data_IF_046148522163
#
_entry.id   IF_046148522163
#
_cell.length_a   1.000
_cell.length_b   1.000
_cell.length_c   1.000
_cell.angle_alpha   90.00
_cell.angle_beta   90.00
_cell.angle_gamma   90.00
#
_symmetry.space_group_name_H-M   'P 1'
#
loop_
_entity.id
_entity.type
_entity.pdbx_description
1 polymer ?
#
# COMPACT_ATOMS: atom_id res chain seq x y z
N UNK A 1 -4.59 9.78 -18.03
CA UNK A 1 -4.02 9.08 -16.99
C UNK A 1 -2.82 8.24 -17.42
N UNK A 2 -2.45 7.77 -18.76
CA UNK A 2 -1.38 6.50 -18.76
C UNK A 2 -0.12 7.12 -18.65
N UNK A 3 0.00 8.40 -19.14
CA UNK A 3 1.23 9.20 -18.73
C UNK A 3 2.04 9.48 -17.37
N UNK A 4 0.47 10.45 -16.62
CA UNK A 4 1.44 10.00 -15.54
C UNK A 4 1.96 9.27 -14.81
N UNK A 5 1.18 8.11 -14.61
CA UNK A 5 1.31 6.58 -14.15
C UNK A 5 2.55 6.03 -14.72
N UNK A 6 2.92 6.04 -15.84
CA UNK A 6 3.83 5.65 -16.60
C UNK A 6 5.17 6.70 -15.80
N UNK A 7 5.07 8.00 -15.79
CA UNK A 7 5.69 8.81 -15.45
C UNK A 7 6.42 8.19 -14.12
N UNK A 8 5.61 8.46 -13.35
CA UNK A 8 5.59 8.30 -11.82
C UNK A 8 6.04 6.77 -11.40
N UNK A 9 5.80 5.62 -12.40
CA UNK A 9 6.35 4.38 -11.82
C UNK A 9 7.79 3.91 -12.58
N UNK A 10 8.16 4.81 -13.28
CA UNK A 10 9.38 5.15 -13.96
C UNK A 10 10.25 4.28 -13.03
N UNK A 11 10.91 3.04 -13.51
CA UNK A 11 12.36 2.12 -12.81
C UNK A 11 11.23 1.53 -11.49
N UNK A 12 9.86 1.68 -11.01
CA UNK A 12 10.18 1.25 -9.87
C UNK A 12 9.95 -0.38 -9.51
N UNK A 13 10.36 -1.06 -10.43
CA UNK A 13 10.81 -2.47 -10.43
C UNK A 13 11.80 -2.79 -9.58
N UNK A 14 12.76 -1.61 -10.05
CA UNK A 14 13.97 -1.71 -8.65
C UNK A 14 13.96 -1.07 -7.29
N UNK A 15 12.70 -0.35 -7.56
CA UNK A 15 12.61 0.46 -5.88
C UNK A 15 12.43 -0.53 -4.74
N UNK A 16 13.26 -0.36 -3.42
CA UNK A 16 13.14 -1.06 -1.92
C UNK A 16 11.98 -0.41 -1.82
N UNK A 17 10.96 -0.55 -1.47
CA UNK A 17 9.39 0.19 -0.66
C UNK A 17 9.19 -0.01 0.23
N UNK A 18 8.66 1.02 1.41
CA UNK A 18 8.32 1.05 2.75
C UNK A 18 6.81 0.96 2.49
N UNK A 19 6.41 0.62 3.69
CA UNK A 19 4.70 0.73 3.84
C UNK A 19 4.56 1.95 3.52
N UNK A 20 4.79 3.18 3.67
CA UNK A 20 5.16 4.59 4.05
C UNK A 20 5.00 5.01 2.96
N UNK A 21 6.39 4.70 1.68
CA UNK A 21 6.10 5.26 0.65
C UNK A 21 4.98 5.09 -0.20
N UNK A 22 4.20 3.64 0.07
CA UNK A 22 3.28 3.25 -1.11
C UNK A 22 2.19 3.77 -0.45
N UNK A 23 1.70 3.82 0.88
CA UNK A 23 1.00 4.92 1.14
C UNK A 23 1.05 6.59 0.77
N UNK A 24 2.13 6.88 0.49
CA UNK A 24 2.24 8.33 -0.15
C UNK A 24 1.95 8.07 -1.62
N UNK A 25 2.51 7.50 -2.62
CA UNK A 25 2.10 7.09 -3.67
C UNK A 25 0.33 6.94 -4.02
N UNK A 26 0.59 5.97 -3.19
CA UNK A 26 -1.41 5.77 -3.63
C UNK A 26 -2.37 6.89 -3.14
N UNK A 27 -2.11 7.80 -2.26
CA UNK A 27 -2.61 9.11 -1.61
C UNK A 27 -2.97 10.05 -2.92
N UNK A 28 -1.34 10.25 -3.52
CA UNK A 28 -1.34 10.67 -4.73
C UNK A 28 -2.36 10.26 -5.65
N UNK A 29 -1.98 9.14 -6.15
CA UNK A 29 -2.92 8.16 -7.10
C UNK A 29 -4.30 8.59 -6.84
N UNK A 30 -4.85 8.24 -5.83
CA UNK A 30 -6.47 8.56 -5.30
C UNK A 30 -6.78 9.81 -5.58
N UNK A 31 -6.15 10.98 -4.97
CA UNK A 31 -6.66 12.17 -5.30
C UNK A 31 -6.38 12.68 -6.50
N UNK A 32 -5.25 12.30 -7.86
CA UNK A 32 -5.52 12.05 -9.18
C UNK A 32 -6.69 11.45 -9.63
N UNK A 33 -7.20 10.77 -9.40
CA UNK A 33 -8.76 10.24 -9.74
C UNK A 33 -9.48 10.63 -9.36
N UNK A 34 -9.74 11.29 -8.20
CA UNK A 34 -10.75 11.98 -7.57
C UNK A 34 -11.08 12.79 -8.17
N UNK A 35 -9.61 14.33 -8.62
CA UNK A 35 -10.26 15.08 -9.33
C UNK A 35 -10.76 14.94 -11.13
N UNK A 36 -9.93 13.90 -11.22
CA UNK A 36 -10.47 13.56 -12.97
C UNK A 36 -12.25 12.84 -12.63
N UNK A 37 -12.61 12.42 -12.08
CA UNK A 37 -13.61 11.44 -11.69
C UNK A 37 -14.88 12.91 -11.23
N UNK A 38 -14.09 13.89 -11.11
CA UNK A 38 -14.93 14.85 -10.15
C UNK A 38 -15.40 14.71 -8.83
N UNK A 39 -14.98 13.76 -8.20
CA UNK A 39 -15.20 13.25 -6.80
C UNK A 39 -14.97 14.41 -5.87
N UNK A 40 -15.72 14.65 -5.20
CA UNK A 40 -15.77 15.91 -4.28
C UNK A 40 -15.55 14.82 -2.46
N UNK A 41 -14.65 15.78 -1.91
CA UNK A 41 -14.50 14.60 -0.29
C UNK A 41 -15.75 14.99 0.18
N UNK A 42 -16.71 15.47 0.06
CA UNK A 42 -18.41 15.40 0.58
C UNK A 42 -19.19 14.45 0.40
N UNK A 43 -18.68 14.05 -0.69
CA UNK A 43 -19.26 12.22 -1.50
C UNK A 43 -18.70 11.20 -1.14
N UNK A 44 -17.68 11.36 0.52
CA UNK A 44 -17.23 10.58 1.02
C UNK A 44 -17.06 8.96 0.34
N UNK A 45 -16.78 8.86 -0.49
CA UNK A 45 -16.39 7.75 -1.91
C UNK A 45 -15.67 7.16 -1.13
N UNK A 46 -15.19 5.69 -1.02
CA UNK A 46 -14.33 5.03 -0.60
C UNK A 46 -13.23 4.88 -1.65
N UNK A 47 -11.76 4.61 -1.36
CA UNK A 47 -11.01 4.73 -2.37
C UNK A 47 -10.91 3.63 -3.54
N UNK A 48 -11.76 2.06 -3.18
CA UNK A 48 -11.90 0.98 -3.42
C UNK A 48 -12.96 1.32 -4.74
N UNK A 49 -13.86 2.35 -4.37
CA UNK A 49 -14.97 3.12 -5.03
C UNK A 49 -14.56 3.73 -6.71
N UNK A 50 -13.12 4.29 -6.15
CA UNK A 50 -12.77 5.36 -6.94
C UNK A 50 -11.92 4.78 -7.81
N UNK A 51 -11.21 3.45 -7.45
CA UNK A 51 -10.63 2.82 -8.33
C UNK A 51 -11.40 1.94 -9.39
N UNK A 52 -12.71 1.30 -8.76
CA UNK A 52 -13.62 0.31 -9.38
C UNK A 52 -13.96 1.22 -10.97
N UNK A 53 -14.30 2.52 -10.27
CA UNK A 53 -14.96 3.83 -11.11
C UNK A 53 -13.71 4.14 -12.33
N UNK A 54 -12.59 4.22 -12.04
CA UNK A 54 -11.28 4.46 -12.66
C UNK A 54 -10.99 3.21 -14.10
N UNK A 55 -11.57 2.13 -13.63
CA UNK A 55 -11.14 0.64 -13.96
C UNK A 55 -9.24 0.87 -14.22
N UNK A 56 -9.12 1.32 -13.07
CA UNK A 56 -7.29 1.35 -12.40
C UNK A 56 -7.26 0.29 -11.33
N UNK A 57 -6.07 -0.56 -11.73
CA UNK A 57 -5.57 -1.05 -10.40
C UNK A 57 -4.59 -0.40 -9.26
N UNK A 58 -4.77 -0.78 -8.18
CA UNK A 58 -4.28 0.32 -7.10
C UNK A 58 -2.18 0.22 -7.72
N UNK A 59 -1.85 1.75 -7.20
CA UNK A 59 -0.59 1.49 -6.91
C UNK A 59 0.20 0.29 -6.53
N UNK A 60 -0.42 0.35 -5.39
CA UNK A 60 0.31 -1.65 -4.40
C UNK A 60 0.78 -2.20 -5.49
N UNK A 61 -0.89 -3.25 -5.88
CA UNK A 61 -0.28 -3.79 -7.24
C UNK A 61 0.28 -3.79 -8.17
N UNK A 62 0.65 -2.30 -8.95
CA UNK A 62 1.17 -1.82 -10.03
C UNK A 62 2.61 -2.51 -9.42
N UNK A 63 3.44 -1.89 -8.16
CA UNK A 63 4.45 -2.08 -7.85
C UNK A 63 4.74 -3.57 -8.18
N UNK A 64 3.91 -4.46 -7.58
CA UNK A 64 4.13 -5.57 -6.81
C UNK A 64 4.49 -6.22 -8.05
N UNK A 65 3.53 -6.03 -8.95
CA UNK A 65 3.51 -6.67 -10.71
C UNK A 65 4.56 -6.23 -11.27
N UNK A 66 5.19 -5.21 -11.08
CA UNK A 66 6.30 -4.24 -12.04
C UNK A 66 7.44 -5.72 -11.71
N UNK A 67 7.82 -5.30 -10.11
CA UNK A 67 8.66 -6.07 -9.33
C UNK A 67 8.75 -7.50 -10.07
N UNK A 68 7.48 -8.21 -9.57
CA UNK A 68 7.56 -9.71 -10.33
C UNK A 68 8.17 -9.55 -11.48
N UNK A 69 7.65 -8.96 -12.56
CA UNK A 69 8.14 -9.64 -13.75
C UNK A 69 9.00 -8.52 -14.44
N UNK A 70 9.69 -7.85 -13.82
CA UNK A 70 10.82 -7.72 -13.38
C UNK A 70 12.30 -8.93 -13.11
N UNK A 71 11.88 -9.36 -12.50
CA UNK A 71 12.72 -10.78 -11.22
C UNK A 71 12.57 -11.59 -12.72
N UNK A 72 11.02 -12.04 -13.40
CA UNK A 72 11.35 -13.00 -14.34
C UNK A 72 12.41 -12.35 -15.50
N UNK A 73 12.39 -11.12 -15.78
CA UNK A 73 13.19 -10.63 -16.77
C UNK A 73 14.99 -11.01 -16.24
N UNK A 74 15.13 -10.35 -14.92
CA UNK A 74 16.15 -10.53 -14.75
C UNK A 74 16.84 -12.02 -14.61
N UNK A 75 16.13 -13.10 -14.05
CA UNK A 75 16.49 -14.37 -14.40
C UNK A 75 16.82 -14.98 -15.27
N UNK A 76 16.55 -14.74 -16.69
CA UNK A 76 16.48 -14.65 -17.96
C UNK A 76 17.16 -14.43 -18.90
N UNK A 77 17.97 -13.21 -18.14
CA UNK A 77 18.85 -12.75 -18.63
C UNK A 77 20.49 -13.60 -18.54
N UNK A 78 21.70 -13.36 -19.33
CA UNK A 78 23.01 -13.61 -19.36
C UNK A 78 23.77 -13.66 -17.94
N UNK A 79 24.60 -14.79 -17.56
CA UNK A 79 25.13 -14.41 -16.33
C UNK A 79 26.14 -13.01 -15.69
N UNK A 80 26.63 -12.67 -17.11
CA UNK A 80 27.53 -11.67 -17.22
C UNK A 80 26.51 -10.26 -16.99
N UNK A 81 25.81 -10.39 -17.24
CA UNK A 81 24.84 -8.73 -17.02
C UNK A 81 24.76 -8.64 -15.78
N UNK A 82 25.32 -7.24 -15.68
CA UNK A 82 25.04 -6.15 -14.31
C UNK A 82 23.67 -6.85 -13.22
N UNK A 83 22.82 -6.87 -14.03
CA UNK A 83 21.11 -6.66 -13.42
C UNK A 83 20.72 -7.91 -12.53
N UNK A 84 21.67 -9.19 -13.12
CA UNK A 84 21.72 -10.52 -12.83
C UNK A 84 22.85 -10.48 -11.89
N UNK A 85 23.72 -10.12 -11.64
CA UNK A 85 25.02 -10.05 -11.30
C UNK A 85 24.81 -9.36 -9.35
N UNK A 86 23.90 -8.06 -9.74
CA UNK A 86 23.51 -7.52 -8.27
C UNK A 86 22.29 -8.47 -7.71
N UNK A 87 21.51 -8.67 -8.42
CA UNK A 87 20.51 -9.96 -7.81
C UNK A 87 20.70 -10.98 -7.01
N UNK A 88 21.74 -11.48 -7.68
CA UNK A 88 22.26 -13.05 -6.88
C UNK A 88 23.76 -12.90 -6.08
N UNK A 89 24.61 -11.64 -6.60
CA UNK A 89 25.59 -11.30 -6.12
C UNK A 89 25.83 -11.12 -4.58
N UNK A 90 26.18 -11.64 -3.50
CA UNK A 90 26.87 -11.03 -2.07
C UNK A 90 27.95 -10.55 -2.24
N UNK A 91 28.05 -9.81 -0.84
CA UNK A 91 29.57 -9.06 -0.66
C UNK A 91 30.68 -10.51 -0.05
N UNK A 92 32.04 -9.96 -0.93
CA UNK A 92 32.73 -11.30 -0.27
C UNK A 92 33.01 -11.22 0.72
N UNK A 93 33.34 -9.69 1.43
CA UNK A 93 34.02 -8.98 2.40
C UNK A 93 33.33 -8.24 2.95
N UNK A 94 32.92 -7.95 4.43
CA UNK A 94 32.96 -6.85 5.03
C UNK A 94 31.24 -6.95 5.17
N UNK A 95 30.88 -5.61 6.36
CA UNK A 95 29.36 -6.07 6.88
C UNK A 95 28.66 -4.99 6.73
N UNK A 96 27.34 -4.90 6.73
CA UNK A 96 26.69 -3.48 6.38
C UNK A 96 26.47 -2.92 7.63
N UNK A 97 27.27 -1.43 7.59
CA UNK A 97 26.97 -0.37 8.41
C UNK A 97 25.59 -0.37 8.87
N UNK A 98 25.78 -0.16 10.31
CA UNK A 98 24.80 0.25 11.12
C UNK A 98 23.96 1.12 10.80
N UNK A 99 23.10 1.39 10.86
CA UNK A 99 21.95 2.56 10.94
C UNK A 99 21.41 2.66 9.49
N UNK A 100 22.07 2.06 8.26
CA UNK A 100 21.36 2.11 7.15
C UNK A 100 20.05 1.07 6.30
N UNK A 101 19.69 1.64 5.39
CA UNK A 101 18.38 0.59 4.98
C UNK A 101 18.21 -0.57 5.42
N UNK A 102 17.38 -0.99 6.11
CA UNK A 102 17.18 -2.15 6.82
C UNK A 102 16.56 -3.67 5.31
N UNK A 103 16.06 -2.80 4.88
CA UNK A 103 15.13 -3.59 3.71
C UNK A 103 16.30 -3.80 2.25
N UNK A 104 15.55 -5.51 2.24
CA UNK A 104 17.07 -5.53 1.06
C UNK A 104 15.69 -5.40 -0.26
N UNK A 105 16.21 -5.28 -1.82
CA UNK A 105 15.28 -5.66 -2.59
C UNK A 105 15.16 -6.73 -2.79
N UNK A 106 15.59 -8.34 -2.33
CA UNK A 106 15.47 -9.50 -2.27
C UNK A 106 15.04 -9.49 -1.10
N UNK A 107 14.20 -9.27 -0.32
CA UNK A 107 13.09 -9.32 0.93
C UNK A 107 12.08 -8.88 0.53
N UNK A 108 11.80 -7.79 -0.38
CA UNK A 108 10.72 -6.92 -1.22
C UNK A 108 10.41 -7.69 -2.13
N UNK A 109 11.10 -8.21 -2.56
CA UNK A 109 10.56 -9.56 -3.92
C UNK A 109 10.03 -10.54 -3.15
N UNK A 110 10.76 -11.53 -2.50
CA UNK A 110 10.20 -12.34 -1.66
C UNK A 110 9.06 -12.08 -1.04
N UNK A 111 8.46 -10.76 -0.69
CA UNK A 111 7.07 -10.70 0.14
C UNK A 111 5.90 -10.05 -1.04
N UNK A 112 6.53 -9.49 -2.67
CA UNK A 112 5.68 -9.47 -4.01
C UNK A 112 5.54 -11.12 -4.27
N UNK A 113 6.49 -11.55 -3.90
CA UNK A 113 5.99 -13.17 -4.95
C UNK A 113 5.21 -14.10 -3.89
N UNK A 114 5.40 -14.31 -2.31
CA UNK A 114 3.87 -14.30 -1.35
C UNK A 114 2.81 -13.80 -1.82
N UNK A 115 2.51 -12.20 -2.16
CA UNK A 115 1.42 -11.84 -1.55
C UNK A 115 1.07 -12.56 -3.42
N UNK A 116 1.45 -12.78 -4.24
CA UNK A 116 1.13 -13.10 -5.74
C UNK A 116 0.99 -14.99 -5.86
N UNK A 117 1.04 -15.55 -4.37
CA UNK A 117 1.09 -16.56 -4.34
C UNK A 117 1.75 -17.32 -4.83
N UNK A 118 3.39 -17.02 -5.28
CA UNK A 118 4.16 -17.51 -6.27
C UNK A 118 5.03 -17.84 -5.03
N UNK A 119 5.84 -19.51 -5.29
CA UNK A 119 6.18 -20.10 -3.91
C UNK A 119 7.77 -19.70 -4.17
N UNK A 120 8.30 -19.00 -3.38
CA UNK A 120 10.15 -18.78 -2.95
C UNK A 120 10.95 -19.25 -3.68
N UNK A 121 10.63 -20.93 -3.26
CA UNK A 121 11.61 -21.88 -3.79
C UNK A 121 11.81 -22.26 -5.03
N UNK A 122 10.65 -22.20 -5.51
CA UNK A 122 10.58 -22.96 -7.37
C UNK A 122 10.48 -21.82 -7.86
N UNK A 123 10.54 -20.20 -7.83
CA UNK A 123 9.58 -19.14 -9.00
C UNK A 123 11.07 -19.44 -10.14
N UNK A 124 11.83 -18.89 -9.97
CA UNK A 124 13.20 -19.04 -10.89
C UNK A 124 12.87 -19.97 -12.03
N UNK A 125 12.43 -21.28 -11.10
CA UNK A 125 12.46 -22.29 -12.58
C UNK A 125 11.20 -21.99 -13.03
N UNK A 126 10.07 -21.47 -12.90
CA UNK A 126 9.07 -21.17 -13.18
C UNK A 126 8.82 -19.66 -13.90
N UNK A 127 10.62 -18.92 -13.91
CA UNK A 127 10.58 -17.52 -14.34
C UNK A 127 11.40 -18.08 -15.74
N UNK A 128 11.65 -19.01 -15.93
CA UNK A 128 12.51 -19.60 -17.45
C UNK A 128 11.59 -19.52 -18.75
N UNK A 129 10.48 -19.64 -18.09
CA UNK A 129 9.13 -20.12 -19.45
C UNK A 129 8.55 -18.56 -19.52
N UNK A 130 8.23 -17.77 -20.29
CA UNK A 130 8.24 -16.24 -20.16
C UNK A 130 6.89 -16.15 -20.08
N UNK A 131 6.27 -17.35 -20.91
CA UNK A 131 4.77 -17.08 -21.27
C UNK A 131 4.12 -17.49 -19.86
N UNK A 132 4.75 -18.84 -19.26
CA UNK A 132 3.85 -19.41 -17.72
C UNK A 132 4.16 -18.18 -16.67
N UNK A 133 5.38 -17.43 -16.88
CA UNK A 133 6.09 -16.28 -15.75
C UNK A 133 5.01 -15.19 -15.87
N UNK A 134 4.30 -14.80 -17.48
CA UNK A 134 3.68 -13.96 -17.40
C UNK A 134 2.00 -13.85 -16.81
N UNK A 135 1.81 -14.86 -17.32
CA UNK A 135 0.27 -15.97 -16.72
C UNK A 135 0.51 -15.61 -15.25
N UNK A 136 1.14 -16.22 -14.57
CA UNK A 136 1.34 -16.45 -12.86
C UNK A 136 1.21 -14.80 -12.38
N UNK A 137 2.19 -13.87 -12.85
CA UNK A 137 2.38 -12.31 -12.72
C UNK A 137 0.79 -11.76 -12.69
N UNK A 138 0.57 -11.71 -13.97
CA UNK A 138 -1.28 -11.37 -14.13
C UNK A 138 -2.32 -11.99 -13.34
N UNK A 139 -2.20 -13.24 -12.75
CA UNK A 139 -3.03 -14.26 -12.32
C UNK A 139 -2.92 -13.64 -10.51
N UNK A 140 -1.55 -13.62 -10.22
CA UNK A 140 -1.08 -13.31 -8.91
C UNK A 140 -1.25 -11.86 -8.58
N UNK A 141 -1.67 -10.74 -9.55
CA UNK A 141 -1.79 -9.19 -9.18
C UNK A 141 -3.60 -9.21 -8.97
N UNK A 142 -3.95 -9.94 -10.23
CA UNK A 142 -5.41 -10.51 -10.17
C UNK A 142 -5.83 -10.72 -8.71
N UNK A 143 -5.44 -11.64 -7.99
CA UNK A 143 -5.81 -12.35 -6.69
C UNK A 143 -5.40 -11.06 -5.40
N UNK A 144 -4.31 -10.64 -5.99
CA UNK A 144 -3.76 -9.57 -4.76
C UNK A 144 -4.26 -8.62 -4.61
N UNK A 145 -5.01 -8.29 -6.08
CA UNK A 145 -6.37 -6.67 -5.85
C UNK A 145 -7.26 -7.27 -5.06
N UNK A 146 -8.37 -8.20 -5.65
CA UNK A 146 -9.10 -9.29 -5.10
C UNK A 146 -9.39 -9.06 -3.62
N UNK A 147 -8.42 -9.99 -2.75
CA UNK A 147 -7.67 -10.23 -1.67
C UNK A 147 -7.88 -8.04 -0.62
N UNK A 148 -6.68 -7.45 -1.44
CA UNK A 148 -6.30 -6.15 -0.73
C UNK A 148 -8.00 -5.45 -0.25
N UNK A 149 -8.80 -5.18 -1.70
CA UNK A 149 -10.43 -4.95 -1.76
C UNK A 149 -11.28 -5.40 -0.94
N UNK A 150 -11.22 -6.84 -0.38
CA UNK A 150 -11.85 -7.30 1.04
C UNK A 150 -11.55 -7.22 2.09
N UNK A 151 -10.26 -6.80 2.48
CA UNK A 151 -9.70 -6.46 3.11
C UNK A 151 -9.96 -4.92 3.68
N UNK A 152 -9.77 -4.53 2.53
CA UNK A 152 -10.25 -2.65 3.07
C UNK A 152 -12.03 -2.78 3.51
N UNK A 153 -12.72 -3.42 2.39
CA UNK A 153 -14.25 -3.88 2.58
C UNK A 153 -14.54 -4.17 3.93
N UNK A 154 -13.83 -5.39 4.82
CA UNK A 154 -14.42 -5.62 6.22
C UNK A 154 -13.44 -4.88 6.95
N UNK A 155 -12.35 -4.40 6.79
CA UNK A 155 -11.81 -3.10 8.05
C UNK A 155 -12.77 -1.63 7.99
N UNK A 156 -13.75 -1.51 6.80
CA UNK A 156 -14.87 -0.40 6.56
C UNK A 156 -15.58 -0.98 7.42
N UNK A 157 -16.20 -2.23 7.61
CA UNK A 157 -17.56 -2.68 8.17
C UNK A 157 -17.22 -2.65 9.51
N UNK A 158 -16.19 -3.37 9.73
CA UNK A 158 -15.55 -3.53 11.47
C UNK A 158 -15.53 -1.78 12.08
N UNK A 159 -15.42 -0.80 11.31
CA UNK A 159 -15.15 0.13 11.70
C UNK A 159 -16.41 0.75 12.27
N UNK A 160 -17.48 0.71 11.04
CA UNK A 160 -19.09 0.80 11.08
C UNK A 160 -19.75 0.48 12.17
N UNK A 161 -19.21 -1.24 12.54
CA UNK A 161 -19.71 -1.45 13.53
C UNK A 161 -19.23 -1.62 15.12
N UNK A 162 -17.99 -0.42 14.96
CA UNK A 162 -17.80 0.02 16.57
C UNK A 162 -18.92 1.02 16.70
N UNK A 163 -19.60 0.85 18.11
CA UNK A 163 -20.64 1.48 18.95
C UNK A 163 -19.64 2.37 19.32
N UNK A 164 -19.88 3.50 18.30
CA UNK A 164 -18.88 5.24 18.78
C UNK A 164 -20.37 5.54 20.27
N UNK A 165 -21.69 5.07 20.12
CA UNK A 165 -22.38 5.27 21.38
C UNK A 165 -22.17 4.76 23.20
N UNK A 166 -21.39 3.91 22.76
CA UNK A 166 -20.73 3.20 24.21
C UNK A 166 -19.49 4.19 24.63
N UNK A 167 -20.28 5.32 25.62
CA UNK A 167 -19.23 6.47 26.52
C UNK A 167 -18.72 4.95 27.43
N UNK A 168 -16.94 5.09 27.35
CA UNK A 168 -16.97 4.41 28.17
C UNK A 168 -17.34 4.55 29.74
N UNK A 169 -17.62 3.78 30.33
CA UNK A 169 -18.20 4.14 31.88
C UNK A 169 -17.00 4.60 32.83
N UNK A 170 -15.68 5.10 31.99
CA UNK A 170 -15.01 6.01 32.57
C UNK A 170 -14.25 6.84 32.46
N UNK A 171 -15.37 8.24 31.83
CA UNK A 171 -15.05 9.30 31.40
C UNK A 171 -14.86 10.18 32.45
N UNK A 172 -14.51 11.05 33.85
CA UNK A 172 -14.40 11.76 34.44
C UNK A 172 -14.81 13.04 34.33
N UNK A 173 -14.03 13.19 33.32
CA UNK A 173 -14.16 14.89 32.60
C UNK A 173 -15.61 15.43 31.83
N UNK A 174 -16.66 16.41 32.04
CA UNK A 174 -18.02 16.31 31.58
C UNK A 174 -17.78 17.93 31.26
N UNK A 175 -18.65 17.74 29.85
CA UNK A 175 -19.15 19.69 29.79
C UNK A 175 -20.00 20.10 30.40
N UNK A 176 -19.94 21.19 31.13
CA UNK A 176 -20.88 21.90 31.79
C UNK A 176 -22.19 22.50 30.90
N UNK A 177 -21.71 22.89 29.48
CA UNK A 177 -22.34 23.38 28.77
C UNK A 177 -23.23 22.40 27.92
N UNK A 178 -22.94 21.46 27.71
CA UNK A 178 -23.33 20.71 26.58
C UNK A 178 -23.63 18.78 27.11
N UNK A 179 -23.22 18.69 28.32
CA UNK A 179 -23.28 17.26 29.13
C UNK A 179 -22.55 15.75 28.17
N UNK A 180 -21.49 16.91 27.66
CA UNK A 180 -20.60 15.20 26.52
C UNK A 180 -19.50 15.28 27.12
N UNK A 181 -19.36 13.76 27.46
CA UNK A 181 -18.31 13.26 28.52
C UNK A 181 -16.79 13.11 28.05
N UNK A 182 -15.80 13.36 28.73
CA UNK A 182 -14.19 13.07 27.71
C UNK A 182 -14.05 12.06 28.54
N UNK A 183 -12.66 11.24 28.02
CA UNK A 183 -11.76 10.81 28.60
C UNK A 183 -10.49 10.93 29.39
N UNK A 184 -10.17 12.22 28.98
CA UNK A 184 -9.24 13.08 29.14
C UNK A 184 -9.34 14.34 29.12
N UNK A 185 -8.71 15.36 30.55
CA UNK A 185 -8.98 16.86 30.52
C UNK A 185 -8.71 17.39 29.36
N UNK A 186 -7.77 17.52 28.28
CA UNK A 186 -7.10 18.00 27.42
C UNK A 186 -8.33 18.03 26.39
N UNK A 187 -9.49 17.05 26.07
CA UNK A 187 -9.99 16.76 24.97
C UNK A 187 -11.78 17.86 25.87
N UNK A 188 -12.06 18.33 27.16
CA UNK A 188 -13.15 18.72 27.53
C UNK A 188 -12.39 20.00 27.31
N UNK A 189 -11.11 20.35 27.59
CA UNK A 189 -10.49 21.88 27.75
C UNK A 189 -10.26 22.29 25.88
N UNK A 190 -10.11 21.54 24.76
CA UNK A 190 -10.37 21.83 23.59
C UNK A 190 -11.78 21.65 22.83
N UNK A 191 -12.68 20.98 23.36
CA UNK A 191 -14.19 21.26 23.76
C UNK A 191 -14.91 22.18 23.81
N UNK A 192 -14.29 22.91 25.08
CA UNK A 192 -14.74 24.08 25.72
C UNK A 192 -14.29 25.28 24.99
N UNK A 193 -13.57 25.19 24.11
CA UNK A 193 -13.27 26.34 22.98
C UNK A 193 -14.38 26.38 22.06
N UNK A 194 -15.00 25.45 21.74
CA UNK A 194 -16.25 25.39 21.01
C UNK A 194 -16.89 26.00 21.58
N UNK A 195 -17.39 26.57 22.60
CA UNK A 195 -18.54 27.21 23.52
C UNK A 195 -18.02 28.38 23.39
N UNK A 196 -17.00 29.02 23.59
CA UNK A 196 -16.88 30.41 23.42
C UNK A 196 -16.37 31.14 22.39
N UNK A 197 -16.37 30.57 21.50
CA UNK A 197 -16.20 31.33 19.84
C UNK A 197 -17.87 31.62 19.05
N UNK A 198 -19.09 31.24 20.02
CA UNK A 198 -19.97 31.46 19.96
C UNK A 198 -20.62 33.03 20.29
N UNK A 199 -19.77 33.45 20.67
CA UNK A 199 -20.14 34.83 21.55
C UNK A 199 -19.59 36.55 20.45
#
# INVERSE_FOLDING_TARGET
MPVVLTSLLYACETWTTYARHERILNRFHINCLKKILHIKWEDKVPDTKVLERSGLTSIQTLLRKNKVRWAGHVTRMGDERIPKKLLYGQLKEGKRSVGRQKRRYKDTLKESLKDFKIETSSWEKKASDRTTWRRLTTQGAKGYEKRRIEDAKIKRAQRKSRDTSAVPSDCPFTCTTCNRSFRARIGLISHSRTHSAST
#
